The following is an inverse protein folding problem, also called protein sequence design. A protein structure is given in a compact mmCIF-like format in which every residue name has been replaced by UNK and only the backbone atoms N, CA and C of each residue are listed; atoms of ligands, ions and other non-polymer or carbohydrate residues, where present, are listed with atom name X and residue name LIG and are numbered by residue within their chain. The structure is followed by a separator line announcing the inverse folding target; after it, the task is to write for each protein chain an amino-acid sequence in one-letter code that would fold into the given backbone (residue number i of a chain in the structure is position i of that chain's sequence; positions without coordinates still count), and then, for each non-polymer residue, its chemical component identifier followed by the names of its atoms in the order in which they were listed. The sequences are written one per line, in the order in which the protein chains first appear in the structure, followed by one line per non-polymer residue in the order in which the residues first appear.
data_IF_829926935541
#
_entry.id   IF_829926935541
#
_cell.length_a   1.000
_cell.length_b   1.000
_cell.length_c   1.000
_cell.angle_alpha   90.00
_cell.angle_beta   90.00
_cell.angle_gamma   90.00
#
_symmetry.space_group_name_H-M   'P 1'
#
loop_
_entity.id
_entity.type
_entity.pdbx_description
1 polymer ?
#
# COMPACT_ATOMS: atom_id res chain seq x y z
N UNK A 1 23.34 3.18 -9.54
CA UNK A 1 23.04 4.17 -8.15
C UNK A 1 21.74 4.83 -8.09
N UNK A 2 20.67 4.05 -7.76
CA UNK A 2 19.28 4.64 -7.28
C UNK A 2 19.08 5.57 -6.37
N UNK A 3 18.45 7.07 -6.99
CA UNK A 3 18.16 8.20 -5.70
C UNK A 3 16.99 7.65 -4.84
N UNK A 4 17.03 7.31 -3.60
CA UNK A 4 15.99 7.45 -3.11
C UNK A 4 14.87 8.48 -2.92
N UNK A 5 13.78 7.96 -3.31
CA UNK A 5 12.57 8.65 -3.91
C UNK A 5 12.34 9.76 -2.89
N UNK A 6 11.43 10.78 -2.79
CA UNK A 6 10.71 11.80 -2.11
C UNK A 6 9.55 11.06 -1.32
N UNK A 7 9.02 11.63 -0.09
CA UNK A 7 7.78 10.71 0.25
C UNK A 7 7.00 10.77 -0.74
N UNK A 8 6.59 11.79 -1.39
CA UNK A 8 5.24 11.76 -2.65
C UNK A 8 5.79 11.05 -3.36
N UNK A 9 7.10 10.24 -4.14
CA UNK A 9 7.21 9.30 -4.79
C UNK A 9 6.52 7.69 -4.44
N UNK A 10 7.01 7.77 -3.05
CA UNK A 10 6.41 6.41 -2.33
C UNK A 10 5.20 6.45 -2.55
N UNK A 11 4.41 7.73 -1.94
CA UNK A 11 3.04 7.46 -1.48
C UNK A 11 2.49 7.22 -3.06
N UNK A 12 2.89 7.77 -3.92
CA UNK A 12 2.39 7.88 -5.31
C UNK A 12 2.42 5.93 -5.94
N UNK A 13 3.22 5.38 -5.85
CA UNK A 13 3.60 3.98 -5.29
C UNK A 13 2.31 2.93 -4.77
N UNK A 14 2.37 3.72 -3.66
CA UNK A 14 1.01 3.66 -2.72
C UNK A 14 -0.24 3.46 -3.44
N UNK A 15 -0.55 4.64 -3.93
CA UNK A 15 -1.79 5.00 -4.37
C UNK A 15 -1.89 3.95 -5.93
N UNK A 16 -1.07 4.06 -7.02
CA UNK A 16 -1.19 3.05 -7.56
C UNK A 16 -1.25 1.44 -7.57
N UNK A 17 -0.63 0.79 -6.63
CA UNK A 17 -1.40 -0.58 -6.08
C UNK A 17 -2.48 -0.52 -5.49
N UNK A 18 -2.80 0.53 -4.69
CA UNK A 18 -4.09 0.89 -4.26
C UNK A 18 -5.01 0.73 -5.13
N UNK A 19 -5.01 1.60 -6.44
CA UNK A 19 -6.02 1.67 -7.47
C UNK A 19 -5.78 0.36 -8.00
N UNK A 20 -4.89 -0.84 -8.40
CA UNK A 20 -4.80 -1.85 -8.99
C UNK A 20 -5.69 -3.05 -8.28
N UNK A 21 -5.33 -2.84 -6.69
CA UNK A 21 -6.12 -3.57 -5.90
C UNK A 21 -7.74 -3.56 -6.46
N UNK A 22 -8.15 -2.27 -6.34
CA UNK A 22 -9.71 -2.02 -6.37
C UNK A 22 -10.21 -2.52 -7.98
N UNK A 23 -9.45 -2.39 -8.87
CA UNK A 23 -9.75 -3.17 -10.42
C UNK A 23 -9.31 -4.39 -9.87
N UNK A 24 -8.76 -5.02 -9.77
CA UNK A 24 -8.60 -6.60 -9.87
C UNK A 24 -9.61 -6.89 -8.66
N UNK A 25 -9.96 -6.50 -8.00
CA UNK A 25 -11.05 -7.20 -7.15
C UNK A 25 -12.34 -6.96 -7.54
N UNK A 26 -12.88 -5.54 -8.76
CA UNK A 26 -13.93 -5.31 -8.46
C UNK A 26 -14.39 -6.93 -9.56
N UNK A 27 -15.65 -6.78 -9.38
CA UNK A 27 -16.50 -7.86 -9.51
C UNK A 27 -16.51 -9.49 -9.27
N UNK A 28 -15.75 -9.45 -8.12
CA UNK A 28 -15.45 -10.76 -7.37
C UNK A 28 -15.65 -10.64 -5.90
N UNK A 29 -16.67 -11.72 -5.63
CA UNK A 29 -16.84 -12.09 -4.79
C UNK A 29 -15.95 -12.68 -3.63
N UNK A 30 -15.98 -13.46 -2.50
CA UNK A 30 -15.27 -13.83 -1.86
C UNK A 30 -14.55 -15.21 -2.69
N UNK A 31 -16.17 -15.61 -3.31
CA UNK A 31 -15.87 -17.27 -3.61
C UNK A 31 -15.18 -17.24 -4.65
N UNK A 32 -15.26 -16.19 -5.80
CA UNK A 32 -14.58 -15.75 -6.99
C UNK A 32 -13.29 -15.35 -6.90
N UNK A 33 -12.55 -14.92 -6.03
CA UNK A 33 -11.36 -14.55 -5.43
C UNK A 33 -10.47 -15.87 -5.26
N UNK A 34 -11.40 -16.71 -3.92
CA UNK A 34 -10.51 -18.09 -3.96
C UNK A 34 -10.22 -19.02 -5.48
N UNK A 35 -10.94 -18.94 -6.36
CA UNK A 35 -11.25 -19.08 -7.29
C UNK A 35 -10.11 -19.07 -8.54
N UNK A 36 -9.70 -17.71 -8.32
CA UNK A 36 -8.78 -16.88 -9.31
C UNK A 36 -7.13 -16.59 -8.82
N UNK A 37 -6.40 -18.04 -9.63
CA UNK A 37 -5.40 -17.42 -8.89
C UNK A 37 -4.83 -16.08 -9.42
N UNK A 38 -4.88 -15.50 -10.40
CA UNK A 38 -4.36 -14.54 -11.18
C UNK A 38 -4.54 -13.28 -10.33
N UNK A 39 -6.01 -13.66 -10.14
CA UNK A 39 -6.45 -12.26 -8.82
C UNK A 39 -5.73 -12.30 -7.75
N UNK A 40 -5.52 -13.76 -7.20
CA UNK A 40 -4.83 -14.01 -5.96
C UNK A 40 -3.40 -13.11 -5.91
N UNK A 41 -2.50 -13.59 -7.10
CA UNK A 41 -1.38 -13.37 -6.99
C UNK A 41 -0.74 -11.68 -7.52
N UNK A 42 -1.91 -11.22 -8.22
CA UNK A 42 -1.91 -9.76 -8.51
C UNK A 42 -1.97 -9.34 -6.99
N UNK A 43 -3.31 -9.55 -6.43
CA UNK A 43 -3.87 -8.50 -5.27
C UNK A 43 -2.00 -8.62 -4.05
N UNK A 44 -1.96 -10.22 -3.83
CA UNK A 44 -0.69 -10.22 -2.84
C UNK A 44 0.19 -9.36 -3.02
N UNK A 45 0.90 -9.40 -4.97
CA UNK A 45 2.05 -8.52 -5.36
C UNK A 45 1.54 -6.74 -4.73
N UNK A 46 0.57 -6.52 -5.12
CA UNK A 46 -0.07 -5.37 -5.27
C UNK A 46 0.17 -4.97 -3.44
N UNK A 47 -0.56 -5.49 -2.54
CA UNK A 47 -0.08 -5.50 -1.16
C UNK A 47 1.02 -5.40 -0.62
N UNK A 48 1.77 -6.15 -1.43
CA UNK A 48 3.75 -6.33 -0.77
C UNK A 48 4.17 -4.57 -1.84
N UNK A 49 3.84 -4.11 -2.62
CA UNK A 49 4.17 -3.20 -3.17
C UNK A 49 3.75 -1.42 -1.94
N UNK A 50 2.53 -1.87 -1.25
CA UNK A 50 2.31 -0.81 -0.28
C UNK A 50 2.95 -0.71 0.65
N UNK A 51 3.27 -2.15 1.57
CA UNK A 51 4.18 -2.56 2.31
C UNK A 51 5.66 -2.41 2.16
N UNK A 52 5.83 -2.28 1.00
CA UNK A 52 7.45 -2.11 0.62
C UNK A 52 8.16 -0.17 0.46
N UNK A 53 6.49 0.62 0.38
CA UNK A 53 6.93 1.82 0.23
C UNK A 53 6.55 2.67 1.53
N UNK A 54 5.71 2.04 2.18
CA UNK A 54 5.56 2.32 3.67
C UNK A 54 6.98 2.23 4.61
N UNK A 55 7.75 1.11 4.47
CA UNK A 55 9.03 0.86 4.75
C UNK A 55 9.82 1.64 4.15
N UNK A 56 9.80 2.13 3.19
CA UNK A 56 10.74 3.31 2.26
C UNK A 56 10.61 4.47 3.04
N UNK A 57 9.34 4.93 3.51
CA UNK A 57 8.83 6.12 4.09
C UNK A 57 9.41 6.13 5.20
N UNK A 58 9.61 4.98 6.17
CA UNK A 58 9.69 5.19 7.13
C UNK A 58 11.10 5.28 7.38
N UNK A 59 12.09 4.64 6.52
CA UNK A 59 13.27 4.91 6.58
C UNK A 59 14.02 5.91 5.73
N UNK A 60 13.35 6.47 4.73
CA UNK A 60 14.04 7.49 3.83
C UNK A 60 13.55 9.02 4.43
N UNK A 61 11.90 9.06 4.66
CA UNK A 61 11.39 10.00 5.39
C UNK A 61 10.64 10.11 6.98
N UNK A 62 11.73 9.34 8.17
CA UNK A 62 11.20 9.13 8.83
C UNK A 62 10.00 10.14 9.63
N UNK A 63 10.88 11.79 9.94
CA UNK A 63 9.96 12.92 10.01
C UNK A 63 8.06 13.16 9.43
N UNK A 64 8.66 12.54 8.24
CA UNK A 64 7.53 12.89 7.46
C UNK A 64 6.18 12.21 8.10
N UNK A 65 6.69 10.64 8.13
CA UNK A 65 6.28 9.27 8.94
C UNK A 65 5.44 10.02 10.05
N UNK A 66 6.11 10.52 10.84
CA UNK A 66 5.92 10.62 12.22
C UNK A 66 4.79 12.03 12.19
N UNK A 67 4.41 12.80 11.33
CA UNK A 67 3.48 13.86 11.12
C UNK A 67 2.19 13.08 10.69
N UNK A 68 2.72 11.96 9.88
CA UNK A 68 1.17 11.52 9.30
C UNK A 68 1.00 10.00 9.74
N UNK A 69 0.93 10.01 11.34
CA UNK A 69 0.39 8.78 12.21
C UNK A 69 -1.11 8.52 12.04
N UNK A 70 -1.87 8.97 11.19
CA UNK A 70 -3.29 7.93 10.58
C UNK A 70 -3.09 6.97 9.51
N UNK A 71 -1.93 7.15 9.06
CA UNK A 71 -1.31 6.14 8.22
C UNK A 71 -0.22 4.72 9.20
N UNK A 72 -0.98 3.43 9.35
CA UNK A 72 0.18 2.75 10.12
C UNK A 72 1.01 1.88 9.51
N UNK A 73 2.07 2.63 9.45
CA UNK A 73 3.42 2.57 8.67
C UNK A 73 3.76 0.95 8.99
N UNK A 74 4.06 1.17 10.19
CA UNK A 74 4.40 -0.47 10.74
C UNK A 74 4.00 -1.62 10.31
N UNK A 75 2.46 -1.14 10.71
CA UNK A 75 1.14 -2.63 10.07
C UNK A 75 1.21 -2.52 8.65
N UNK A 76 1.39 -1.91 7.94
CA UNK A 76 1.72 -2.16 6.47
C UNK A 76 2.90 -2.37 5.63
N UNK A 77 4.08 -2.29 6.49
CA UNK A 77 4.79 -3.08 6.32
C UNK A 77 4.83 -4.70 6.72
N UNK A 78 4.86 -4.57 8.43
CA UNK A 78 4.15 -6.01 8.56
C UNK A 78 3.51 -7.06 7.91
N UNK A 79 2.49 -6.19 7.35
CA UNK A 79 1.47 -7.08 6.67
C UNK A 79 1.88 -7.93 5.47
N UNK A 80 2.83 -7.58 5.00
CA UNK A 80 3.98 -8.57 3.99
C UNK A 80 4.00 -9.85 4.85
N UNK A 81 4.55 -10.04 5.85
CA UNK A 81 4.81 -11.52 7.24
C UNK A 81 3.64 -11.99 6.94
N UNK A 82 2.70 -11.22 7.50
CA UNK A 82 1.45 -11.69 7.82
C UNK A 82 0.95 -12.68 6.42
N UNK A 83 0.41 -12.19 5.53
CA UNK A 83 0.40 -12.39 4.45
C UNK A 83 1.42 -13.80 3.31
N UNK A 84 2.33 -13.31 3.53
CA UNK A 84 3.46 -15.16 3.37
C UNK A 84 4.24 -15.71 4.58
N UNK A 85 3.87 -16.24 5.07
CA UNK A 85 4.27 -17.05 6.15
C UNK A 85 5.02 -18.22 5.35
N UNK A 86 6.30 -17.99 5.08
CA UNK A 86 6.96 -19.21 4.46
C UNK A 86 6.20 -19.54 2.64
N UNK A 87 7.48 -20.22 2.41
CA UNK A 87 7.42 -20.00 0.76
C UNK A 87 5.82 -20.58 -0.14
N UNK A 88 4.98 -20.72 1.05
CA UNK A 88 4.08 -21.90 0.32
C UNK A 88 2.58 -21.12 0.77
N UNK A 89 2.63 -21.17 1.90
CA UNK A 89 1.32 -20.83 2.67
C UNK A 89 0.47 -19.39 2.18
N UNK A 90 -0.21 -18.81 1.90
CA UNK A 90 -0.36 -17.42 1.96
C UNK A 90 -1.95 -17.76 2.00
N UNK A 91 -2.18 -16.60 3.09
CA UNK A 91 -3.41 -16.52 3.62
C UNK A 91 -4.57 -16.17 3.05
N UNK A 92 -5.67 -16.86 1.92
CA UNK A 92 -6.11 -15.93 1.02
C UNK A 92 -7.13 -15.33 1.77
N UNK A 93 -7.73 -15.87 2.56
CA UNK A 93 -8.98 -15.14 3.51
C UNK A 93 -8.48 -13.94 4.06
N UNK A 94 -7.26 -13.67 4.93
CA UNK A 94 -6.42 -12.50 5.26
C UNK A 94 -6.09 -11.20 3.99
N UNK A 95 -5.94 -11.84 2.97
CA UNK A 95 -5.64 -11.07 1.39
C UNK A 95 -6.77 -10.41 1.24
N UNK A 96 -7.93 -11.25 0.96
CA UNK A 96 -9.15 -10.85 0.66
C UNK A 96 -9.87 -9.61 1.81
N UNK A 97 -9.89 -10.02 2.70
CA UNK A 97 -10.59 -9.10 4.07
C UNK A 97 -9.49 -7.24 3.97
N UNK A 98 -8.00 -8.07 3.48
CA UNK A 98 -7.64 -6.76 3.51
C UNK A 98 -7.41 -5.66 1.78
N UNK A 99 -7.83 -6.49 0.63
CA UNK A 99 -8.26 -5.84 -0.42
C UNK A 99 -9.24 -5.28 -0.33
N UNK A 100 -10.55 -5.81 0.77
CA UNK A 100 -12.12 -4.89 0.20
C UNK A 100 -12.21 -3.70 1.63
N UNK A 101 -11.05 -4.68 2.52
CA UNK A 101 -11.44 -3.69 3.56
C UNK A 101 -10.30 -2.29 4.26
N UNK A 102 -9.65 -3.13 4.84
CA UNK A 102 -8.11 -2.50 4.54
C UNK A 102 -8.01 -1.64 4.08
N UNK A 103 -7.77 -1.97 2.57
CA UNK A 103 -7.17 -1.04 1.46
C UNK A 103 -7.75 0.09 1.15
N UNK A 104 -9.17 -0.23 1.08
CA UNK A 104 -10.22 1.02 0.40
C UNK A 104 -10.58 2.02 1.51
N UNK A 105 -9.96 1.58 3.22
CA UNK A 105 -10.20 2.91 4.13
C UNK A 105 -8.76 3.59 4.30
N UNK A 106 -7.36 2.91 3.90
CA UNK A 106 -6.25 3.57 3.24
C UNK A 106 -6.04 4.58 2.03
N UNK A 107 -7.00 4.21 1.39
CA UNK A 107 -6.84 5.55 0.21
C UNK A 107 -6.94 6.85 0.29
N UNK A 108 -8.10 7.42 1.27
CA UNK A 108 -8.08 8.53 1.37
C UNK A 108 -7.16 9.57 2.31
N UNK A 109 -6.03 8.45 3.23
CA UNK A 109 -4.86 8.62 4.20
C UNK A 109 -4.08 8.87 3.15
N UNK A 110 -4.02 8.07 2.30
CA UNK A 110 -2.23 8.50 1.42
C UNK A 110 -2.73 9.31 0.56
N UNK A 111 -3.94 9.76 -0.49
CA UNK A 111 -3.71 10.61 -0.80
C UNK A 111 -3.82 12.31 0.18
N UNK A 112 -4.40 12.24 0.92
CA UNK A 112 -4.12 13.78 1.56
C UNK A 112 -2.33 13.69 1.88
N UNK A 113 -1.93 12.44 2.60
CA UNK A 113 -0.99 12.71 2.63
C UNK A 113 0.65 13.16 1.77
N UNK A 114 -0.29 12.62 0.33
CA UNK A 114 0.60 13.16 -0.90
C UNK A 114 0.17 14.39 -1.18
N UNK A 115 -0.68 14.96 -1.43
CA UNK A 115 -1.48 16.66 -1.03
C UNK A 115 -0.08 17.19 0.09
N UNK A 116 -0.04 16.71 1.00
CA UNK A 116 0.81 17.71 1.56
C UNK A 116 2.57 17.14 1.42
N UNK A 117 2.87 16.23 0.79
CA UNK A 117 3.97 15.70 0.65
C UNK A 117 4.88 16.72 -1.03
N UNK A 118 3.62 17.08 -1.86
CA UNK A 118 3.55 17.77 -2.86
C UNK A 118 3.53 19.41 -2.30
N UNK A 119 3.12 19.61 -1.55
CA UNK A 119 2.75 21.11 -0.97
C UNK A 119 4.41 21.39 -0.04
N UNK A 120 4.88 20.13 0.40
CA UNK A 120 6.33 20.23 0.89
C UNK A 120 7.07 20.43 0.25
N UNK A 121 7.42 19.55 -0.94
CA UNK A 121 8.32 19.50 -1.81
C UNK A 121 8.37 20.50 -3.09
N UNK A 122 7.31 20.83 -3.18
CA UNK A 122 7.10 22.34 -4.01
C UNK A 122 6.20 23.43 -3.52
N UNK A 123 6.55 23.96 -2.22
CA UNK A 123 5.91 25.17 -2.05
C UNK A 123 5.55 26.31 -3.14
N UNK A 124 4.42 26.92 -2.74
CA UNK A 124 4.45 27.82 -3.95
C UNK A 124 5.10 29.01 -3.58
N UNK A 125 5.17 29.56 -4.89
CA UNK A 125 6.36 30.80 -5.23
C UNK A 125 5.70 32.12 -4.65
N UNK A 126 6.12 32.55 -3.80
CA UNK A 126 5.56 34.19 -4.09
C UNK A 126 5.65 35.21 -5.18
#
# INVERSE_FOLDING_TARGET
MSKALRASGYLDYMLQAIDRIGRYTAGHDEAAFMQSEMAQDAVVRNIEIIGEAAHDILKDAPAFAARHTEIPWKILYGMRNKISHGYHVVDLAVVWQTAVESVPELAPKVQNALKVALLEENPPQR
#
